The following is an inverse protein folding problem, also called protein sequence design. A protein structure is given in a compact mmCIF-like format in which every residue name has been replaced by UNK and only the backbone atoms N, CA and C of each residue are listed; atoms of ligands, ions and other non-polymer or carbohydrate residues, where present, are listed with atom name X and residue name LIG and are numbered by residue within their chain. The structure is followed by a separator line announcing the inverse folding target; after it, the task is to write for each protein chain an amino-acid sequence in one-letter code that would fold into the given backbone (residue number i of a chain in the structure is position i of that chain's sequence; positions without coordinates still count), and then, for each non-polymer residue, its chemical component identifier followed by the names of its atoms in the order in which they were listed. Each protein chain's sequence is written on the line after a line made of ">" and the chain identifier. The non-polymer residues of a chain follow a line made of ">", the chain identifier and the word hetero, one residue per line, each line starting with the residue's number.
data_IF_943637854074
#
_entry.id   IF_943637854074
#
_cell.length_a   1.000
_cell.length_b   1.000
_cell.length_c   1.000
_cell.angle_alpha   90.00
_cell.angle_beta   90.00
_cell.angle_gamma   90.00
#
_symmetry.space_group_name_H-M   'P 1'
#
loop_
_entity.id
_entity.type
_entity.pdbx_description
1 polymer ?
#
# COMPACT_ATOMS: atom_id res chain seq x y z
N UNK A 1 9.06 38.10 -36.05
CA UNK A 1 9.91 37.08 -35.62
C UNK A 1 9.41 36.98 -33.98
N UNK A 2 8.65 38.03 -33.61
CA UNK A 2 8.53 37.31 -31.93
C UNK A 2 7.30 36.64 -31.77
N UNK A 3 6.38 36.73 -32.38
CA UNK A 3 4.89 36.15 -32.30
C UNK A 3 5.05 34.26 -32.64
N UNK A 4 6.36 34.08 -33.71
CA UNK A 4 6.24 33.03 -33.74
C UNK A 4 6.91 31.80 -32.32
N UNK A 5 7.78 32.52 -31.70
CA UNK A 5 8.27 32.31 -30.52
C UNK A 5 7.07 32.09 -29.11
N UNK A 6 6.30 32.95 -28.76
CA UNK A 6 5.07 32.63 -28.03
C UNK A 6 4.36 31.62 -28.61
N UNK A 7 3.33 31.12 -29.50
CA UNK A 7 2.93 30.66 -30.31
C UNK A 7 3.22 29.17 -29.79
N UNK A 8 4.93 28.86 -30.15
CA UNK A 8 5.24 27.38 -30.22
C UNK A 8 5.40 27.37 -28.53
N UNK A 9 5.88 28.42 -27.39
CA UNK A 9 5.70 28.26 -26.21
C UNK A 9 4.39 27.74 -25.83
N UNK A 10 3.49 28.19 -26.66
CA UNK A 10 1.74 27.70 -25.72
C UNK A 10 1.41 26.33 -26.75
N UNK A 11 1.97 25.86 -27.82
CA UNK A 11 1.76 24.71 -28.06
C UNK A 11 2.95 23.67 -27.02
N UNK A 12 3.62 23.92 -26.63
CA UNK A 12 4.87 23.30 -26.03
C UNK A 12 3.80 22.72 -24.85
N UNK A 13 3.47 24.02 -24.08
CA UNK A 13 3.07 23.99 -22.84
C UNK A 13 1.68 23.33 -22.72
N UNK A 14 0.96 23.24 -24.09
CA UNK A 14 -0.45 22.01 -24.36
C UNK A 14 0.10 21.11 -24.49
N UNK A 15 1.08 20.39 -25.54
CA UNK A 15 1.82 19.36 -25.28
C UNK A 15 2.07 18.89 -23.99
N UNK A 16 2.54 19.59 -23.16
CA UNK A 16 3.23 19.09 -21.88
C UNK A 16 1.98 18.54 -21.11
N UNK A 17 0.91 19.32 -21.27
CA UNK A 17 -0.32 18.94 -20.57
C UNK A 17 -0.57 18.00 -21.05
N UNK A 18 -1.12 17.71 -21.84
CA UNK A 18 -1.87 17.01 -22.72
C UNK A 18 -1.25 15.56 -22.29
N UNK A 19 0.17 15.27 -21.77
CA UNK A 19 1.32 13.77 -22.27
C UNK A 19 0.82 13.91 -20.34
N UNK A 20 0.36 14.70 -19.69
CA UNK A 20 0.92 14.86 -18.68
C UNK A 20 -0.69 14.32 -18.09
N UNK A 21 -1.86 14.71 -18.23
CA UNK A 21 -3.04 13.69 -18.28
C UNK A 21 -3.41 12.90 -18.61
N UNK A 22 -2.51 12.58 -19.90
CA UNK A 22 -2.53 10.90 -20.29
C UNK A 22 -1.77 9.91 -19.45
N UNK A 23 -0.60 10.31 -18.87
CA UNK A 23 0.22 10.01 -17.78
C UNK A 23 -0.56 9.35 -16.72
N UNK A 24 -1.10 10.52 -16.02
CA UNK A 24 -2.28 10.64 -14.93
C UNK A 24 -3.36 9.51 -15.12
N UNK A 25 -3.99 9.21 -16.44
CA UNK A 25 -4.88 8.29 -16.40
C UNK A 25 -4.11 7.01 -16.84
N UNK A 26 -3.27 6.55 -16.99
CA UNK A 26 -2.57 5.77 -17.43
C UNK A 26 -2.31 5.12 -15.70
N UNK A 27 -1.53 5.84 -14.82
CA UNK A 27 -1.24 5.45 -13.64
C UNK A 27 -2.69 4.89 -12.90
N UNK A 28 -3.83 5.69 -13.23
CA UNK A 28 -4.83 5.81 -12.37
C UNK A 28 -5.87 4.22 -13.34
N UNK A 29 -5.48 4.06 -13.94
CA UNK A 29 -6.03 2.83 -14.78
C UNK A 29 -5.57 1.61 -13.93
N UNK A 30 -4.07 1.58 -14.28
CA UNK A 30 -3.29 0.71 -13.81
C UNK A 30 -3.50 0.05 -12.45
N UNK A 31 -3.40 1.47 -11.57
CA UNK A 31 -3.50 1.35 -9.86
C UNK A 31 -4.86 1.05 -9.45
N UNK A 32 -6.42 1.10 -10.38
CA UNK A 32 -7.29 0.46 -10.25
C UNK A 32 -7.27 -1.15 -10.68
N UNK A 33 -6.54 -1.71 -11.29
CA UNK A 33 -6.15 -2.72 -12.04
C UNK A 33 -5.79 -3.93 -10.69
N UNK A 34 -4.97 -3.20 -10.01
CA UNK A 34 -3.84 -3.97 -8.63
C UNK A 34 -5.10 -3.55 -7.75
N UNK A 35 -5.52 -2.26 -7.55
CA UNK A 35 -6.32 -2.57 -6.38
C UNK A 35 -7.53 -3.46 -6.19
N UNK A 36 -7.81 -3.84 -7.65
CA UNK A 36 -9.38 -4.78 -7.96
C UNK A 36 -8.54 -6.09 -7.36
N UNK A 37 -7.39 -6.68 -8.02
CA UNK A 37 -6.54 -7.65 -7.86
C UNK A 37 -6.90 -8.02 -6.33
N UNK A 38 -6.03 -7.47 -5.49
CA UNK A 38 -6.23 -7.00 -3.99
C UNK A 38 -7.74 -7.78 -3.29
N UNK A 39 -8.41 -6.67 -3.78
CA UNK A 39 -9.95 -6.80 -3.58
C UNK A 39 -10.62 -8.00 -3.40
N UNK A 40 -10.11 -8.65 -4.57
CA UNK A 40 -10.75 -9.91 -4.70
C UNK A 40 -9.43 -11.26 -4.37
N UNK A 41 -8.49 -10.78 -4.46
CA UNK A 41 -7.40 -11.68 -3.13
C UNK A 41 -8.26 -12.01 -1.69
N UNK A 42 -8.43 -10.51 -0.96
CA UNK A 42 -9.03 -10.56 0.02
C UNK A 42 -9.99 -11.04 0.38
N UNK A 43 -11.21 -10.87 -0.57
CA UNK A 43 -12.78 -11.95 -0.44
C UNK A 43 -12.33 -13.27 -0.77
N UNK A 44 -11.47 -13.85 -1.35
CA UNK A 44 -11.45 -15.07 -1.67
C UNK A 44 -10.36 -16.06 -0.19
N UNK A 45 -9.50 -15.26 0.18
CA UNK A 45 -9.14 -15.32 1.51
C UNK A 45 -10.29 -15.32 2.81
N UNK A 46 -11.15 -14.87 3.23
CA UNK A 46 -11.90 -14.46 3.68
C UNK A 46 -13.04 -15.75 3.86
N UNK A 47 -13.00 -15.76 2.70
CA UNK A 47 -14.29 -17.14 2.20
C UNK A 47 -13.67 -18.31 2.90
N UNK A 48 -12.55 -18.38 2.07
CA UNK A 48 -11.68 -19.61 3.02
C UNK A 48 -11.89 -19.80 4.51
N UNK A 49 -11.25 -18.40 4.97
CA UNK A 49 -11.46 -18.40 6.23
C UNK A 49 -12.77 -18.85 6.79
N UNK A 50 -13.66 -18.19 6.67
CA UNK A 50 -14.88 -18.54 6.78
C UNK A 50 -15.75 -19.91 6.62
N UNK A 51 -15.19 -20.88 5.79
CA UNK A 51 -15.43 -21.77 5.60
C UNK A 51 -14.64 -23.32 6.23
N UNK A 52 -13.24 -22.51 6.66
CA UNK A 52 -12.57 -23.22 7.66
C UNK A 52 -12.99 -22.74 9.15
N UNK A 53 -13.68 -22.02 9.44
CA UNK A 53 -14.27 -22.05 10.78
C UNK A 53 -13.34 -20.44 11.29
N UNK A 54 -12.38 -20.10 10.42
CA UNK A 54 -11.43 -19.23 11.65
C UNK A 54 -12.05 -17.60 10.73
N UNK A 55 -13.01 -17.77 12.26
CA UNK A 55 -14.23 -16.35 12.00
C UNK A 55 -13.76 -16.07 13.34
N UNK A 56 -14.51 -14.69 13.30
CA UNK A 56 -14.77 -14.12 15.15
C UNK A 56 -16.63 -13.85 15.19
N UNK A 57 -17.09 -14.13 15.78
CA UNK A 57 -18.93 -14.01 16.03
C UNK A 57 -18.61 -12.74 16.97
N UNK A 58 -19.54 -11.44 16.37
CA UNK A 58 -20.29 -10.48 16.90
C UNK A 58 -21.55 -10.41 16.43
N UNK A 59 -22.54 -9.91 17.41
CA UNK A 59 -24.06 -9.60 16.59
C UNK A 59 -24.40 -11.13 15.97
N UNK A 60 -24.37 -12.26 16.14
CA UNK A 60 -24.66 -13.39 14.86
C UNK A 60 -24.04 -13.28 14.06
N UNK A 61 -23.23 -12.37 13.26
CA UNK A 61 -22.50 -12.29 12.24
C UNK A 61 -21.35 -13.13 12.70
N UNK A 62 -20.37 -13.28 11.13
CA UNK A 62 -19.51 -13.81 11.00
C UNK A 62 -18.16 -12.83 10.22
N UNK A 63 -17.26 -12.61 11.37
CA UNK A 63 -16.24 -11.44 10.94
C UNK A 63 -14.68 -12.18 10.94
N UNK A 64 -13.98 -12.24 9.24
CA UNK A 64 -13.01 -12.60 9.40
C UNK A 64 -11.93 -11.34 9.13
N UNK A 65 -11.36 -11.29 10.20
CA UNK A 65 -10.12 -11.05 10.08
C UNK A 65 -9.08 -11.15 9.16
N UNK A 66 -8.19 -10.27 8.83
CA UNK A 66 -6.57 -10.92 8.18
C UNK A 66 -5.98 -9.59 7.97
N UNK A 67 -4.72 -10.01 6.79
CA UNK A 67 -3.80 -8.80 6.76
C UNK A 67 -3.70 -8.83 5.14
N UNK A 68 -4.02 -7.74 4.42
CA UNK A 68 -3.62 -7.59 3.17
C UNK A 68 -2.23 -6.94 2.67
N UNK A 69 -1.44 -7.80 2.74
CA UNK A 69 0.32 -7.42 2.28
C UNK A 69 0.28 -6.78 0.98
N UNK A 70 0.92 -5.97 1.01
CA UNK A 70 1.56 -5.25 -0.42
C UNK A 70 2.71 -6.11 -0.87
N UNK A 71 2.59 -6.43 -2.35
CA UNK A 71 3.55 -6.88 -2.79
C UNK A 71 4.36 -5.43 -3.66
N UNK A 72 5.46 -5.36 -3.16
CA UNK A 72 6.51 -4.17 -4.31
C UNK A 72 6.60 -4.84 -5.52
N UNK A 73 6.46 -5.66 -6.11
CA UNK A 73 6.59 -6.14 -7.36
C UNK A 73 5.23 -6.25 -8.34
N UNK A 74 4.04 -5.46 -7.72
CA UNK A 74 3.14 -4.81 -8.64
C UNK A 74 2.84 -3.84 -8.71
N UNK A 75 4.29 -2.83 -8.46
CA UNK A 75 4.64 -1.67 -8.87
C UNK A 75 5.84 -1.72 -9.81
N UNK A 76 5.76 -0.84 -10.42
CA UNK A 76 6.54 -0.59 -11.25
C UNK A 76 8.23 -0.27 -10.79
N UNK A 77 8.05 1.22 -9.75
CA UNK A 77 9.29 1.78 -8.60
C UNK A 77 9.14 1.07 -7.73
N UNK A 78 10.80 0.74 -6.98
CA UNK A 78 10.50 0.63 -5.53
C UNK A 78 9.42 1.18 -4.76
N UNK A 79 9.05 0.81 -3.86
CA UNK A 79 7.82 1.47 -2.80
C UNK A 79 8.49 2.10 -1.23
N UNK A 80 9.78 1.00 -1.27
CA UNK A 80 10.18 1.15 -0.01
C UNK A 80 11.16 1.86 0.24
N UNK A 81 11.61 2.75 1.10
CA UNK A 81 13.01 3.05 1.34
C UNK A 81 13.44 2.26 2.90
N UNK A 82 14.31 1.76 2.73
CA UNK A 82 15.08 1.16 3.50
C UNK A 82 16.34 1.54 4.32
N UNK A 83 16.83 1.66 4.98
CA UNK A 83 18.31 1.85 5.80
C UNK A 83 18.37 1.56 7.23
N UNK A 84 19.59 1.15 7.74
CA UNK A 84 20.11 0.65 8.37
C UNK A 84 20.92 1.38 9.22
N UNK A 85 21.08 1.64 9.89
CA UNK A 85 22.32 2.20 11.04
C UNK A 85 22.55 1.27 12.45
N UNK A 86 23.86 1.41 12.85
CA UNK A 86 24.30 1.07 14.29
C UNK A 86 24.25 2.33 14.81
N UNK A 87 23.00 2.21 16.33
CA UNK A 87 23.75 3.15 17.13
C UNK A 87 25.05 3.15 18.05
N UNK A 88 25.83 4.02 18.02
CA UNK A 88 27.26 4.08 18.58
C UNK A 88 27.28 3.83 20.26
N UNK A 89 26.19 4.40 20.98
CA UNK A 89 26.19 4.06 22.03
C UNK A 89 25.54 2.52 22.59
N UNK A 90 24.83 2.32 22.06
CA UNK A 90 23.83 1.00 22.37
C UNK A 90 24.60 0.10 21.62
N UNK A 91 25.33 0.09 20.33
CA UNK A 91 25.83 -0.66 19.68
C UNK A 91 24.48 -1.92 19.06
N UNK A 92 22.79 -1.27 19.41
CA UNK A 92 22.06 -1.86 18.73
C UNK A 92 22.01 -1.48 17.22
N UNK A 93 21.38 -2.35 15.80
CA UNK A 93 21.28 -2.08 14.57
C UNK A 93 19.49 -1.75 14.56
N UNK A 94 19.33 -0.18 14.14
CA UNK A 94 18.38 0.31 14.13
C UNK A 94 18.04 -0.07 12.38
N UNK A 95 16.79 -0.83 11.85
CA UNK A 95 16.40 -0.98 10.72
C UNK A 95 15.29 0.24 10.43
N UNK A 96 15.29 0.87 9.78
CA UNK A 96 13.99 1.94 9.11
C UNK A 96 13.55 1.44 7.97
N UNK A 97 12.07 1.49 7.56
CA UNK A 97 11.21 1.32 6.77
C UNK A 97 10.65 2.62 6.17
N UNK A 98 10.16 3.24 5.08
CA UNK A 98 9.40 4.43 4.97
C UNK A 98 9.00 4.00 3.24
N UNK A 99 8.27 4.76 3.12
CA UNK A 99 7.55 5.15 1.59
C UNK A 99 8.78 5.67 0.72
N UNK A 100 9.16 5.78 0.01
CA UNK A 100 10.36 6.60 -0.50
C UNK A 100 9.65 7.93 -0.88
N UNK A 101 10.21 8.75 -1.37
CA UNK A 101 9.75 10.23 -1.42
C UNK A 101 9.94 10.34 -2.44
N UNK A 102 9.03 11.25 -2.96
CA UNK A 102 8.50 10.89 -4.30
C UNK A 102 7.60 10.68 -4.85
N UNK A 103 6.27 10.82 -5.18
CA UNK A 103 5.12 10.14 -5.38
C UNK A 103 4.96 9.31 -6.11
N UNK A 104 5.06 8.01 -5.56
CA UNK A 104 4.69 6.96 -6.32
C UNK A 104 3.38 6.95 -6.56
N UNK A 105 3.27 7.60 -7.98
CA UNK A 105 1.60 7.78 -8.38
C UNK A 105 0.77 7.21 -8.91
N UNK A 106 1.33 5.90 -9.02
CA UNK A 106 0.51 4.67 -9.13
C UNK A 106 0.18 3.82 -7.96
N UNK A 107 1.22 3.83 -6.66
CA UNK A 107 0.76 3.67 -5.53
C UNK A 107 -0.52 4.47 -4.68
N UNK A 108 -0.31 5.65 -5.11
CA UNK A 108 -1.39 6.69 -4.55
C UNK A 108 -2.48 6.82 -5.36
N UNK A 109 -2.55 6.24 -6.42
CA UNK A 109 -3.70 6.18 -7.61
C UNK A 109 -4.35 4.63 -6.71
N UNK A 110 -3.67 3.15 -6.91
CA UNK A 110 -3.85 2.08 -6.20
C UNK A 110 -4.78 2.29 -4.82
N UNK A 111 -4.10 3.07 -4.17
CA UNK A 111 -4.39 3.59 -2.72
C UNK A 111 -6.17 3.96 -2.43
N UNK A 112 -5.79 5.23 -3.35
CA UNK A 112 -7.41 5.09 -3.60
C UNK A 112 -8.20 4.34 -3.88
N UNK A 113 -8.05 3.59 -5.56
CA UNK A 113 -8.99 3.20 -6.00
C UNK A 113 -9.56 1.66 -4.92
N UNK A 114 -8.28 1.46 -4.34
CA UNK A 114 -8.39 0.13 -2.91
C UNK A 114 -9.26 0.85 -1.81
N UNK A 115 -9.43 1.59 -1.39
CA UNK A 115 -10.00 2.55 -0.48
C UNK A 115 -11.13 2.39 -1.07
N UNK A 116 -11.96 3.30 -2.09
CA UNK A 116 -13.22 2.90 -2.83
C UNK A 116 -13.83 1.36 -3.45
N UNK A 117 -12.71 0.52 -4.06
CA UNK A 117 -13.65 -0.76 -3.57
C UNK A 117 -13.48 -1.21 -2.63
N UNK A 118 -13.12 -1.19 -1.77
CA UNK A 118 -13.16 -2.06 -0.45
C UNK A 118 -14.48 -1.22 0.27
N UNK A 119 -14.54 -0.14 0.30
CA UNK A 119 -15.96 0.59 0.51
C UNK A 119 -17.27 0.08 -0.03
N UNK A 120 -17.00 -0.02 -1.43
CA UNK A 120 -17.64 -0.92 -2.32
C UNK A 120 -18.15 -2.22 -1.81
N UNK A 121 -17.58 -2.96 -1.47
CA UNK A 121 -17.36 -4.50 -1.01
C UNK A 121 -17.72 -4.61 0.23
N UNK A 122 -18.01 -3.13 1.45
CA UNK A 122 -18.13 -3.47 2.57
C UNK A 122 -17.41 -4.10 3.61
N UNK A 123 -16.19 -3.97 2.68
CA UNK A 123 -14.33 -4.30 3.33
C UNK A 123 -13.97 -2.98 4.58
N UNK A 124 -13.79 -3.53 5.58
CA UNK A 124 -13.38 -3.02 6.69
C UNK A 124 -11.41 -2.47 6.58
N UNK A 125 -11.08 -1.37 6.33
CA UNK A 125 -9.66 -1.61 5.65
C UNK A 125 -9.16 -0.54 7.08
N UNK A 126 -7.64 -1.02 7.55
CA UNK A 126 -7.19 -0.03 8.56
C UNK A 126 -6.21 0.86 7.75
N UNK A 127 -5.35 1.67 8.51
CA UNK A 127 -3.92 2.46 7.97
C UNK A 127 -3.16 1.16 7.64
N UNK A 128 -2.36 1.79 6.36
CA UNK A 128 -0.32 0.98 6.00
C UNK A 128 -0.24 0.99 7.40
N UNK A 129 0.10 -0.22 7.58
CA UNK A 129 0.64 -0.51 8.41
C UNK A 129 2.14 -1.70 8.66
N UNK A 130 2.94 -1.90 9.25
CA UNK A 130 4.37 -2.82 8.98
C UNK A 130 3.79 -4.33 9.83
N UNK A 131 3.60 -5.30 9.20
CA UNK A 131 4.05 -6.47 9.89
C UNK A 131 5.06 -6.87 10.76
N UNK A 132 5.70 -6.46 12.04
CA UNK A 132 6.96 -6.90 12.44
C UNK A 132 7.02 -7.80 13.46
N UNK A 133 7.96 -8.93 13.22
CA UNK A 133 8.62 -10.04 14.25
C UNK A 133 9.04 -9.57 15.00
N UNK A 134 8.78 -10.33 15.88
CA UNK A 134 9.38 -9.57 17.40
C UNK A 134 10.54 -10.77 18.12
N UNK A 135 11.40 -10.58 18.65
CA UNK A 135 12.29 -11.53 19.39
C UNK A 135 11.75 -12.62 19.46
N UNK A 136 10.63 -12.63 20.27
CA UNK A 136 9.92 -13.90 20.33
C UNK A 136 9.17 -14.84 19.58
N UNK A 137 9.44 -14.29 18.47
CA UNK A 137 8.71 -14.84 17.18
C UNK A 137 7.30 -14.35 16.67
N UNK A 138 6.59 -13.60 17.39
CA UNK A 138 5.54 -12.84 17.47
C UNK A 138 5.35 -12.23 16.38
N UNK A 139 4.47 -12.49 15.64
CA UNK A 139 4.00 -11.39 14.53
C UNK A 139 2.76 -10.38 15.48
N UNK A 140 3.98 -8.99 15.11
CA UNK A 140 2.90 -7.63 16.22
C UNK A 140 3.11 -6.67 14.51
N UNK A 141 1.47 -5.95 14.85
CA UNK A 141 1.15 -4.80 13.68
C UNK A 141 1.80 -2.88 14.34
N UNK A 142 2.82 -2.59 13.59
CA UNK A 142 3.31 -1.64 14.04
C UNK A 142 2.52 -0.41 12.87
N UNK A 143 2.42 0.95 13.47
CA UNK A 143 2.37 2.13 12.45
C UNK A 143 3.35 2.11 11.75
N UNK A 144 2.78 2.60 10.05
CA UNK A 144 4.23 2.66 9.39
C UNK A 144 4.50 4.49 9.32
N UNK A 145 5.57 4.96 8.95
CA UNK A 145 6.68 4.13 8.88
C UNK A 145 6.96 3.54 9.67
N UNK A 146 8.11 2.71 9.74
CA UNK A 146 8.01 1.65 11.10
C UNK A 146 9.87 1.78 11.36
N UNK A 147 10.24 2.10 12.81
CA UNK A 147 11.57 1.71 12.95
C UNK A 147 11.34 0.37 13.56
N UNK A 148 12.25 -0.98 13.40
CA UNK A 148 12.62 -1.68 14.47
C UNK A 148 13.73 -1.87 14.90
N UNK A 149 14.25 -2.63 15.91
CA UNK A 149 15.18 -2.75 16.80
C UNK A 149 15.76 -4.37 16.55
N UNK A 150 17.42 -4.96 15.95
CA UNK A 150 17.34 -6.20 15.43
C UNK A 150 17.64 -6.75 17.58
N UNK A 151 17.03 -7.77 17.65
CA UNK A 151 16.63 -8.97 16.52
C UNK A 151 14.97 -9.21 15.94
N UNK A 152 14.49 -8.03 16.12
CA UNK A 152 13.34 -7.90 15.47
C UNK A 152 13.30 -7.49 13.99
N UNK A 153 12.41 -7.69 12.98
CA UNK A 153 12.49 -7.71 11.41
C UNK A 153 11.00 -7.22 11.13
N UNK A 154 11.26 -6.32 9.93
CA UNK A 154 10.11 -6.12 8.89
C UNK A 154 9.76 -7.19 8.00
N UNK A 155 8.66 -8.32 8.31
CA UNK A 155 7.91 -9.12 7.38
C UNK A 155 7.25 -8.71 6.60
N UNK A 156 6.60 -8.00 6.49
CA UNK A 156 5.43 -7.18 5.35
C UNK A 156 4.91 -6.10 5.61
N UNK A 157 4.60 -4.73 4.44
CA UNK A 157 4.00 -4.31 4.61
C UNK A 157 2.12 -4.07 4.34
N UNK A 158 1.60 -3.66 4.54
CA UNK A 158 0.28 -3.73 4.10
C UNK A 158 -1.24 -3.31 5.04
N UNK A 159 -2.45 -2.76 4.93
CA UNK A 159 -3.28 -3.08 5.53
C UNK A 159 -4.26 -4.24 6.17
N UNK A 160 -4.74 -3.88 7.40
CA UNK A 160 -5.77 -4.49 8.32
C UNK A 160 -6.86 -4.86 7.47
N UNK A 161 -7.85 -5.61 7.70
CA UNK A 161 -8.84 -5.83 6.93
C UNK A 161 -10.36 -6.73 7.67
N UNK A 162 -11.29 -6.07 7.63
CA UNK A 162 -12.29 -7.06 8.22
C UNK A 162 -13.21 -6.84 7.28
N UNK A 163 -13.88 -8.50 7.16
CA UNK A 163 -15.27 -8.90 6.60
C UNK A 163 -16.00 -9.46 6.81
N UNK A 164 -17.31 -8.87 6.95
CA UNK A 164 -18.53 -9.11 7.86
C UNK A 164 -19.73 -9.92 6.59
N UNK A 165 -19.73 -11.47 7.37
CA UNK A 165 -20.48 -12.06 6.49
C UNK A 165 -21.61 -12.51 7.23
#
# INVERSE_FOLDING_TARGET
>A
MEMQFAEALRQDAESHAAKQIDVQSIYFRQGREIARTYVNMMKSYARLDAQSGRYERSGGRRIVNGFCRIEERHFEAPLLKRTRKQNFWSAQWHETASLLRGQNDLFAAFCTSFAEFCAAEQIKVGELCALVRGKDGALVQKPFPVETVLPEYLEAIGFPYSIEF
#
